data_IF_265046556763
#
_entry.id   IF_265046556763
#
_cell.length_a   1.000
_cell.length_b   1.000
_cell.length_c   1.000
_cell.angle_alpha   90.00
_cell.angle_beta   90.00
_cell.angle_gamma   90.00
#
_symmetry.space_group_name_H-M   'P 1'
#
loop_
_entity.id
_entity.type
_entity.pdbx_description
1 polymer ?
#
# COMPACT_ATOMS: atom_id res chain seq x y z
N UNK A 1 7.50 10.67 -4.83
CA UNK A 1 6.48 9.51 -5.03
C UNK A 1 5.49 9.61 -4.69
N UNK A 2 4.44 9.24 -4.76
CA UNK A 2 3.01 9.57 -4.31
C UNK A 2 2.56 7.67 -4.22
N UNK A 3 2.61 7.40 -2.53
CA UNK A 3 1.63 6.27 -2.05
C UNK A 3 0.05 6.57 -2.46
N UNK A 4 -0.84 5.60 -3.66
CA UNK A 4 -2.22 5.92 -3.70
C UNK A 4 -2.66 4.35 -2.84
N UNK A 5 -3.99 4.66 -2.11
CA UNK A 5 -4.74 3.81 -1.62
C UNK A 5 -6.32 3.72 -1.93
N UNK A 6 -6.93 2.78 -2.29
CA UNK A 6 -8.40 3.01 -3.03
C UNK A 6 -8.79 1.51 -1.81
N UNK A 7 -9.62 1.89 -0.83
CA UNK A 7 -9.92 1.69 0.35
C UNK A 7 -11.73 0.59 -0.26
N UNK A 8 -11.24 -1.11 -0.85
CA UNK A 8 -13.02 -0.87 -1.02
C UNK A 8 -13.66 -1.95 0.09
N UNK A 9 -14.98 -2.37 0.25
CA UNK A 9 -15.15 -3.44 1.25
C UNK A 9 -14.83 -4.56 1.15
N UNK A 10 -14.15 -5.51 0.23
CA UNK A 10 -13.10 -6.61 0.16
C UNK A 10 -11.89 -6.88 -0.38
N UNK A 11 -11.18 -5.00 -0.69
CA UNK A 11 -10.32 -4.86 -0.87
C UNK A 11 -9.68 -4.32 -0.98
N UNK A 12 -7.99 -3.77 -0.59
CA UNK A 12 -7.79 -2.68 -1.12
C UNK A 12 -6.78 -2.42 -1.84
N UNK A 13 -6.52 -1.53 -2.81
CA UNK A 13 -5.61 -1.44 -3.52
C UNK A 13 -4.42 -0.33 -3.27
N UNK A 14 -3.14 -0.66 -3.30
CA UNK A 14 -1.89 0.37 -3.20
C UNK A 14 -1.35 0.37 -4.46
N UNK A 15 -1.27 1.62 -4.94
CA UNK A 15 -0.46 2.02 -6.01
C UNK A 15 1.05 2.97 -5.59
N UNK A 16 2.08 2.38 -6.42
CA UNK A 16 3.24 3.74 -5.83
C UNK A 16 3.53 4.16 -7.40
N UNK A 17 3.69 5.75 -7.36
CA UNK A 17 3.89 6.67 -8.68
C UNK A 17 4.70 7.43 -8.31
N UNK A 18 6.06 7.18 -9.11
CA UNK A 18 7.30 8.65 -9.43
C UNK A 18 7.27 8.89 -10.59
N UNK A 19 6.64 10.57 -10.48
CA UNK A 19 6.79 11.00 -11.87
C UNK A 19 5.68 10.50 -12.75
N UNK A 20 5.64 10.27 -13.95
CA UNK A 20 4.97 9.25 -14.42
C UNK A 20 4.96 7.26 -15.04
N UNK A 21 5.90 6.84 -14.05
CA UNK A 21 6.42 5.96 -13.49
C UNK A 21 5.24 5.31 -12.68
N UNK A 22 4.65 3.51 -12.24
CA UNK A 22 4.23 3.24 -11.61
C UNK A 22 5.17 2.11 -11.19
N UNK A 23 5.35 2.29 -10.18
CA UNK A 23 6.01 1.53 -9.88
C UNK A 23 5.95 0.13 -9.19
N UNK A 24 4.29 0.14 -8.74
CA UNK A 24 3.63 -1.54 -8.64
C UNK A 24 2.16 -0.84 -8.34
N UNK A 25 1.30 -2.23 -8.30
CA UNK A 25 -0.20 -2.01 -8.39
C UNK A 25 -0.23 -3.12 -7.26
N UNK A 26 -0.55 -3.14 -5.72
CA UNK A 26 -0.96 -4.66 -5.39
C UNK A 26 -2.21 -4.21 -4.60
N UNK A 27 -2.85 -5.72 -4.51
CA UNK A 27 -4.46 -5.55 -4.20
C UNK A 27 -4.47 -6.63 -3.15
N UNK A 28 -4.79 -5.96 -1.86
CA UNK A 28 -4.74 -7.10 -0.37
C UNK A 28 -6.31 -6.84 -0.10
N UNK A 29 -6.57 -8.07 0.81
CA UNK A 29 -7.87 -8.60 1.62
C UNK A 29 -8.21 -7.23 2.47
N UNK A 30 -9.94 -6.39 2.33
CA UNK A 30 -10.03 -6.14 3.28
C UNK A 30 -10.26 -6.76 4.48
N UNK A 31 -10.32 -6.84 5.85
CA UNK A 31 -10.80 -7.55 6.81
C UNK A 31 -10.64 -6.60 7.44
N UNK A 32 -12.15 -6.69 8.41
CA UNK A 32 -12.51 -5.62 9.00
C UNK A 32 -12.58 -5.72 10.61
N UNK A 33 -11.84 -7.05 11.10
CA UNK A 33 -11.56 -7.30 12.35
C UNK A 33 -10.30 -6.85 12.46
N UNK A 34 -9.06 -6.42 11.87
CA UNK A 34 -7.85 -6.00 11.60
C UNK A 34 -8.31 -4.61 12.22
N UNK A 35 -7.05 -4.26 13.00
CA UNK A 35 -6.61 -3.16 13.30
C UNK A 35 -6.26 -2.12 12.60
N UNK A 36 -5.74 -0.64 12.78
CA UNK A 36 -5.09 -0.04 12.21
C UNK A 36 -3.45 -0.26 11.94
N UNK A 37 -2.83 -0.98 13.56
CA UNK A 37 -1.95 -1.01 13.36
C UNK A 37 -1.44 -2.34 12.41
N UNK A 38 -2.67 -3.38 11.84
CA UNK A 38 -2.24 -4.54 11.42
C UNK A 38 -2.45 -4.05 9.79
N UNK A 39 -2.96 -3.40 9.47
CA UNK A 39 -3.07 -2.60 8.14
C UNK A 39 -2.06 -1.73 7.86
N UNK A 40 -1.19 -0.90 9.15
CA UNK A 40 -0.39 -0.45 9.11
C UNK A 40 1.37 -1.14 8.47
N UNK A 41 1.36 -2.17 9.14
CA UNK A 41 2.06 -3.18 9.24
C UNK A 41 2.11 -4.31 7.32
N UNK A 42 1.04 -4.26 6.88
CA UNK A 42 0.70 -4.89 5.66
C UNK A 42 1.37 -3.76 5.00
N UNK A 43 0.69 -2.35 5.00
CA UNK A 43 1.35 -1.47 4.26
C UNK A 43 2.88 -1.33 4.06
N UNK A 44 3.65 -1.57 4.94
CA UNK A 44 4.78 -1.31 5.24
C UNK A 44 5.86 -2.56 5.07
N UNK A 45 4.74 -3.94 5.23
CA UNK A 45 5.64 -5.24 4.34
C UNK A 45 5.68 -5.05 2.88
N UNK A 46 4.38 -4.67 2.42
CA UNK A 46 4.54 -4.22 0.64
C UNK A 46 5.32 -3.46 0.41
N UNK A 47 5.62 -2.11 1.02
CA UNK A 47 7.13 -1.30 0.21
C UNK A 47 8.61 -1.44 0.63
N UNK A 48 8.48 -2.58 1.71
CA UNK A 48 9.85 -3.21 1.61
C UNK A 48 10.13 -4.49 1.02
N UNK A 49 8.70 -5.20 0.10
CA UNK A 49 9.18 -6.19 -1.05
C UNK A 49 9.10 -5.30 -2.06
N UNK A 50 9.32 -4.43 -2.29
CA UNK A 50 9.51 -3.57 -3.34
C UNK A 50 10.34 -2.20 -3.00
N UNK A 51 10.96 -2.47 -2.44
CA UNK A 51 12.23 -1.74 -1.26
C UNK A 51 12.35 0.20 -1.39
N UNK A 52 10.90 0.37 -1.12
CA UNK A 52 10.94 1.51 -1.09
C UNK A 52 10.96 1.72 0.17
N UNK A 53 11.50 2.83 0.74
CA UNK A 53 11.31 3.37 2.37
C UNK A 53 10.52 4.69 2.25
N UNK A 54 9.73 4.46 3.76
CA UNK A 54 8.74 5.68 3.78
C UNK A 54 9.45 7.03 3.67
N UNK A 55 10.31 7.44 3.71
CA UNK A 55 10.99 8.94 3.28
C UNK A 55 10.95 9.63 2.25
N UNK A 56 10.86 8.34 1.33
CA UNK A 56 10.84 8.49 -0.48
C UNK A 56 8.77 8.97 -0.69
N UNK A 57 8.42 8.71 0.16
CA UNK A 57 6.60 8.97 -0.52
C UNK A 57 6.60 10.33 0.24
#
# INVERSE_FOLDING_TARGET
MILAIDVGNTNFVLGCIDGDECLFVERLSTVRTKTELEYAIDIKNVLDIYHIHRSDI
#
